data_IF_553550932213
#
_entry.id   IF_553550932213
#
_cell.length_a   1.000
_cell.length_b   1.000
_cell.length_c   1.000
_cell.angle_alpha   90.00
_cell.angle_beta   90.00
_cell.angle_gamma   90.00
#
_symmetry.space_group_name_H-M   'P 1'
#
loop_
_entity.id
_entity.type
_entity.pdbx_description
1 polymer ?
#
# COMPACT_ATOMS: atom_id res chain seq x y z
N UNK A 1 55.25 -41.17 28.13
CA UNK A 1 54.13 -41.68 28.42
C UNK A 1 53.93 -40.77 26.63
N UNK A 2 53.70 -42.00 25.64
CA UNK A 2 53.36 -41.31 24.44
C UNK A 2 51.93 -41.79 24.65
N UNK A 3 50.88 -40.99 23.39
CA UNK A 3 49.78 -41.14 22.70
C UNK A 3 49.20 -39.31 21.76
N UNK A 4 49.68 -39.39 20.85
CA UNK A 4 49.50 -39.87 19.42
C UNK A 4 48.03 -40.10 18.96
N UNK A 5 47.47 -39.10 18.59
CA UNK A 5 46.28 -39.35 17.41
C UNK A 5 45.28 -40.24 17.17
N UNK A 6 43.88 -39.97 16.31
CA UNK A 6 44.05 -39.06 15.15
C UNK A 6 43.13 -38.21 14.61
N UNK A 7 43.35 -37.54 13.63
CA UNK A 7 42.43 -36.46 13.16
C UNK A 7 41.48 -37.59 12.27
N UNK A 8 40.56 -37.45 11.79
CA UNK A 8 39.81 -38.13 11.07
C UNK A 8 39.33 -37.08 9.75
N UNK A 9 39.73 -37.21 8.65
CA UNK A 9 39.16 -36.65 7.53
C UNK A 9 38.40 -37.60 6.98
N UNK A 10 36.62 -37.71 6.55
CA UNK A 10 35.99 -38.32 5.74
C UNK A 10 36.01 -37.89 4.34
N UNK A 11 36.51 -37.25 3.64
CA UNK A 11 36.24 -37.79 2.19
C UNK A 11 34.79 -38.37 1.92
N UNK A 12 33.71 -37.55 1.52
CA UNK A 12 32.77 -38.02 0.73
C UNK A 12 32.67 -38.01 -0.76
N UNK A 13 33.58 -38.81 -1.20
CA UNK A 13 33.89 -38.86 -2.87
C UNK A 13 32.61 -39.83 -3.38
N UNK A 14 31.61 -38.93 -4.15
CA UNK A 14 30.39 -39.33 -4.96
C UNK A 14 30.55 -39.50 -6.16
N UNK A 15 31.44 -40.07 -6.95
CA UNK A 15 31.73 -40.73 -8.41
C UNK A 15 30.08 -42.24 -8.42
N UNK A 16 29.84 -41.64 -10.17
CA UNK A 16 29.56 -42.96 -10.28
C UNK A 16 28.17 -42.07 -11.14
N UNK A 17 28.78 -41.60 -12.70
CA UNK A 17 28.87 -42.05 -13.93
C UNK A 17 27.34 -42.50 -14.33
N UNK A 18 26.96 -41.67 -15.29
CA UNK A 18 26.44 -42.06 -16.78
C UNK A 18 25.37 -43.03 -16.97
N UNK A 19 23.87 -43.40 -17.75
CA UNK A 19 23.73 -43.86 -18.51
C UNK A 19 22.69 -43.30 -19.30
N UNK A 20 22.63 -42.54 -20.73
CA UNK A 20 21.55 -42.19 -21.41
C UNK A 20 21.80 -41.19 -22.92
N UNK A 21 21.91 -42.32 -23.92
CA UNK A 21 22.71 -41.81 -25.51
C UNK A 21 21.36 -40.49 -25.90
N UNK A 22 22.70 -40.17 -26.42
CA UNK A 22 21.88 -39.03 -27.44
C UNK A 22 21.06 -39.40 -29.08
N UNK A 23 19.94 -39.30 -29.18
CA UNK A 23 19.70 -38.38 -30.96
C UNK A 23 18.83 -37.63 -31.22
N UNK A 24 19.10 -36.88 -32.72
CA UNK A 24 18.55 -35.66 -32.47
C UNK A 24 17.12 -35.40 -33.36
N UNK A 25 16.69 -34.14 -33.39
CA UNK A 25 16.02 -33.11 -34.66
C UNK A 25 14.86 -33.90 -34.75
N UNK A 26 13.80 -32.82 -34.04
CA UNK A 26 12.31 -33.14 -34.96
C UNK A 26 11.88 -31.17 -35.48
N UNK A 27 12.50 -30.51 -36.48
CA UNK A 27 11.40 -29.41 -37.21
C UNK A 27 9.47 -30.28 -37.25
N UNK A 28 9.24 -29.06 -36.86
CA UNK A 28 8.03 -28.53 -37.47
C UNK A 28 7.86 -27.29 -37.28
N UNK A 29 7.79 -27.05 -39.18
CA UNK A 29 7.36 -25.80 -39.76
C UNK A 29 6.02 -26.07 -39.81
N UNK A 30 4.75 -24.96 -40.03
CA UNK A 30 3.41 -24.61 -40.62
C UNK A 30 2.85 -25.02 -39.11
N UNK A 31 1.59 -23.96 -38.83
CA UNK A 31 0.90 -23.47 -40.12
C UNK A 31 0.97 -21.42 -38.62
N UNK A 32 0.90 -20.74 -39.52
CA UNK A 32 0.33 -19.24 -38.78
C UNK A 32 -1.20 -19.25 -38.56
N UNK A 33 -1.88 -19.03 -37.71
CA UNK A 33 -3.55 -18.51 -37.39
C UNK A 33 -3.09 -17.06 -37.87
N UNK A 34 -4.05 -17.04 -38.72
CA UNK A 34 -3.93 -15.03 -39.14
C UNK A 34 -4.50 -14.14 -37.65
N UNK A 35 -3.98 -13.50 -37.86
CA UNK A 35 -4.68 -12.31 -37.26
C UNK A 35 -6.07 -11.99 -37.08
N UNK A 36 -5.71 -11.37 -35.86
CA UNK A 36 -7.73 -11.31 -35.29
C UNK A 36 -7.60 -9.67 -35.29
N UNK A 37 -7.89 -8.97 -36.04
CA UNK A 37 -8.68 -7.81 -36.27
C UNK A 37 -8.99 -7.40 -34.98
N UNK A 38 -7.83 -5.97 -34.72
CA UNK A 38 -8.40 -5.09 -32.92
C UNK A 38 -9.09 -4.46 -33.71
N UNK A 39 -10.52 -4.69 -33.52
CA UNK A 39 -11.52 -3.08 -33.08
C UNK A 39 -10.65 -2.23 -31.93
N UNK A 40 -10.54 -1.37 -32.35
CA UNK A 40 -10.69 -0.27 -31.07
C UNK A 40 -10.98 -0.36 -30.01
N UNK A 41 -11.45 -0.49 -29.42
CA UNK A 41 -11.60 -0.47 -27.74
C UNK A 41 -11.73 1.07 -27.56
N UNK A 42 -12.56 1.47 -27.68
CA UNK A 42 -12.53 3.45 -27.41
C UNK A 42 -11.86 3.52 -25.96
N UNK A 43 -10.53 3.58 -25.71
CA UNK A 43 -9.81 4.76 -24.45
C UNK A 43 -11.01 4.98 -23.51
N UNK A 44 -11.04 4.40 -22.57
CA UNK A 44 -11.28 5.58 -21.66
C UNK A 44 -9.40 5.38 -20.48
N UNK A 45 -8.47 6.33 -21.21
CA UNK A 45 -7.69 6.85 -20.73
C UNK A 45 -8.02 7.93 -19.69
N UNK A 46 -8.03 8.11 -18.61
CA UNK A 46 -7.16 9.06 -17.58
C UNK A 46 -7.25 8.63 -15.92
N UNK A 47 -6.80 8.44 -15.45
CA UNK A 47 -5.85 8.53 -14.10
C UNK A 47 -6.04 9.79 -13.27
N UNK A 48 -7.32 10.06 -13.16
CA UNK A 48 -7.56 11.27 -12.20
C UNK A 48 -8.83 10.64 -11.83
N UNK A 49 -9.37 9.97 -10.11
CA UNK A 49 -9.88 9.43 -9.69
C UNK A 49 -10.74 10.82 -9.21
N UNK A 50 -12.23 11.01 -10.15
CA UNK A 50 -12.98 12.32 -10.22
C UNK A 50 -13.83 12.18 -8.66
N UNK A 51 -13.43 12.67 -7.64
CA UNK A 51 -14.26 12.56 -6.67
C UNK A 51 -15.74 13.47 -6.82
N UNK A 52 -16.50 12.84 -7.24
CA UNK A 52 -17.91 13.96 -7.48
C UNK A 52 -18.48 12.85 -6.13
N UNK A 53 -18.53 13.91 -5.34
CA UNK A 53 -20.01 14.28 -4.15
C UNK A 53 -19.77 12.99 -2.94
N UNK A 54 -19.33 12.42 -2.71
CA UNK A 54 -19.54 10.92 -1.43
C UNK A 54 -17.73 10.86 -1.46
N UNK A 55 -17.09 11.13 -0.87
CA UNK A 55 -15.58 10.27 -0.50
C UNK A 55 -15.63 8.36 -0.08
N UNK A 56 -15.23 7.99 -1.04
CA UNK A 56 -15.99 6.62 -0.83
C UNK A 56 -14.94 5.85 -1.41
N UNK A 57 -14.02 5.12 -0.39
CA UNK A 57 -12.92 4.08 -1.24
C UNK A 57 -12.06 4.41 0.10
N UNK A 58 -10.81 3.57 0.08
CA UNK A 58 -9.84 3.13 0.86
C UNK A 58 -8.63 4.84 1.25
N UNK A 59 -8.31 4.80 1.91
CA UNK A 59 -7.04 5.93 2.64
C UNK A 59 -6.58 5.52 3.47
N UNK A 60 -4.98 5.71 3.18
CA UNK A 60 -3.90 5.67 4.53
C UNK A 60 -2.91 6.50 4.49
N UNK A 61 -2.59 6.29 6.17
CA UNK A 61 -1.09 6.72 5.99
C UNK A 61 0.12 6.11 7.19
N UNK A 62 0.79 5.75 6.99
CA UNK A 62 2.25 5.98 8.04
C UNK A 62 2.49 7.16 8.58
N UNK A 63 2.16 6.78 10.27
CA UNK A 63 2.27 8.21 11.13
C UNK A 63 3.70 7.75 11.74
N UNK A 64 4.65 8.85 12.07
CA UNK A 64 5.19 8.89 13.41
C UNK A 64 4.79 8.43 14.22
N UNK A 65 5.64 7.84 14.98
CA UNK A 65 5.27 7.20 16.25
C UNK A 65 6.46 6.98 17.51
N UNK A 66 6.21 8.08 18.18
CA UNK A 66 7.75 8.37 19.47
C UNK A 66 7.70 7.25 19.95
N UNK A 67 6.98 6.42 20.34
CA UNK A 67 7.04 5.18 21.37
C UNK A 67 6.71 3.55 20.53
N UNK A 68 6.48 3.36 19.56
CA UNK A 68 6.48 2.13 18.54
C UNK A 68 7.50 2.41 17.21
N UNK A 69 7.46 1.90 16.88
CA UNK A 69 8.36 1.00 15.64
C UNK A 69 7.20 1.83 14.07
N UNK A 70 5.93 1.07 14.35
CA UNK A 70 4.79 1.83 13.05
C UNK A 70 3.64 2.18 13.50
N UNK A 71 3.11 3.28 13.12
CA UNK A 71 1.40 3.64 13.80
C UNK A 71 1.01 3.92 11.83
N UNK A 72 0.12 2.91 11.71
CA UNK A 72 -0.69 3.00 10.65
C UNK A 72 -2.28 3.09 10.96
N UNK A 73 -2.95 4.25 10.00
CA UNK A 73 -4.53 4.59 9.75
C UNK A 73 -4.72 4.13 8.75
N UNK A 74 -5.85 3.40 8.55
CA UNK A 74 -6.42 2.35 7.64
C UNK A 74 -7.68 3.23 7.60
N UNK A 75 -8.53 4.03 7.16
CA UNK A 75 -9.67 4.59 6.72
C UNK A 75 -10.68 4.01 5.59
N UNK A 76 -11.69 3.20 5.67
CA UNK A 76 -12.52 2.90 4.93
C UNK A 76 -13.89 3.44 4.61
N UNK A 77 -14.18 4.23 3.33
CA UNK A 77 -15.62 5.11 3.32
C UNK A 77 -16.30 4.24 2.70
N UNK A 78 -17.71 3.63 2.59
CA UNK A 78 -18.36 2.72 1.88
C UNK A 78 -19.64 3.82 1.43
N UNK A 79 -19.95 2.94 0.34
CA UNK A 79 -20.66 3.31 -0.57
C UNK A 79 -22.74 3.84 0.26
N UNK A 80 -22.67 3.02 1.51
CA UNK A 80 -23.53 2.89 2.16
C UNK A 80 -23.94 3.75 3.30
N UNK A 81 -23.03 5.32 3.43
CA UNK A 81 -22.40 6.24 4.29
C UNK A 81 -22.27 5.32 5.70
N UNK A 82 -21.64 3.90 5.66
CA UNK A 82 -20.49 3.60 6.91
C UNK A 82 -19.14 4.04 6.45
N UNK A 83 -18.83 3.76 7.45
CA UNK A 83 -17.01 3.84 8.11
C UNK A 83 -16.64 2.00 8.68
N UNK A 84 -15.01 2.32 8.29
CA UNK A 84 -14.36 1.12 8.47
C UNK A 84 -12.74 1.94 9.01
N UNK A 85 -12.56 1.47 10.34
CA UNK A 85 -10.46 2.00 10.39
C UNK A 85 -10.65 1.84 11.22
N UNK A 86 -9.22 1.23 10.99
CA UNK A 86 -8.06 0.27 11.69
C UNK A 86 -7.17 1.54 12.21
N UNK A 87 -6.68 1.89 13.18
CA UNK A 87 -5.54 1.87 13.97
C UNK A 87 -4.95 1.29 14.37
N UNK A 88 -3.44 0.82 13.81
CA UNK A 88 -2.41 -0.07 14.00
C UNK A 88 -1.16 0.54 14.44
N UNK A 89 -1.27 -0.16 15.53
CA UNK A 89 0.57 0.89 16.19
C UNK A 89 1.27 -0.95 16.59
N UNK A 90 3.01 -0.90 16.09
CA UNK A 90 3.13 -1.84 16.13
C UNK A 90 4.78 -1.26 17.04
N UNK A 91 4.98 -2.32 18.02
CA UNK A 91 6.11 -1.88 18.83
C UNK A 91 7.32 -3.17 18.73
N UNK A 92 8.46 -3.66 19.28
CA UNK A 92 8.92 -4.72 18.88
C UNK A 92 8.29 -6.37 19.44
N UNK A 93 7.53 -6.24 20.19
CA UNK A 93 7.25 -7.14 21.13
C UNK A 93 5.55 -7.29 21.11
N UNK A 94 5.00 -6.22 20.24
CA UNK A 94 3.39 -6.44 19.96
C UNK A 94 3.16 -5.30 19.48
N UNK A 95 2.03 -6.07 18.39
CA UNK A 95 1.47 -4.92 17.48
C UNK A 95 -0.41 -5.01 18.22
N UNK A 96 -0.61 -3.91 18.25
CA UNK A 96 -2.12 -3.31 18.21
C UNK A 96 -2.75 -2.99 17.16
N UNK A 97 -3.84 -3.62 17.23
CA UNK A 97 -5.01 -2.52 16.64
C UNK A 97 -6.31 -2.24 16.94
N UNK A 98 -6.87 -1.24 16.59
CA UNK A 98 -7.94 -0.81 17.21
C UNK A 98 -8.88 -0.64 16.03
N UNK A 99 -10.10 -1.10 15.99
CA UNK A 99 -10.96 -1.31 14.65
C UNK A 99 -12.20 -0.44 15.31
N UNK A 100 -12.87 0.37 14.70
CA UNK A 100 -13.89 1.30 14.37
C UNK A 100 -14.19 1.67 13.90
N UNK A 101 -15.59 1.47 13.85
CA UNK A 101 -17.18 1.38 12.66
C UNK A 101 -17.92 2.17 12.98
N UNK A 102 -18.90 2.84 12.21
CA UNK A 102 -19.76 3.59 12.16
C UNK A 102 -20.46 4.35 10.98
N UNK A 103 -20.88 5.59 11.12
CA UNK A 103 -21.72 6.24 10.09
C UNK A 103 -21.54 7.44 9.67
N UNK A 104 -21.28 8.14 8.59
CA UNK A 104 -21.28 9.14 7.99
C UNK A 104 -22.06 10.15 7.96
N UNK A 105 -21.91 11.48 8.56
CA UNK A 105 -22.87 12.20 8.48
C UNK A 105 -22.18 13.73 8.54
N UNK A 106 -22.96 14.01 7.19
CA UNK A 106 -22.89 15.85 6.36
C UNK A 106 -22.56 16.60 7.91
N UNK A 107 -21.02 17.13 7.88
CA UNK A 107 -21.25 18.53 8.82
C UNK A 107 -21.88 19.53 8.48
N UNK A 108 -22.92 19.55 9.29
CA UNK A 108 -23.87 20.59 9.10
C UNK A 108 -22.99 22.05 9.57
N UNK A 109 -22.51 23.41 9.17
CA UNK A 109 -21.89 24.69 9.57
C UNK A 109 -23.55 25.20 9.82
N UNK A 110 -23.70 25.68 11.52
CA UNK A 110 -25.08 26.15 11.84
C UNK A 110 -25.11 28.01 11.26
N UNK A 111 -24.20 28.16 10.56
CA UNK A 111 -24.14 29.29 9.69
C UNK A 111 -24.64 29.11 8.08
N UNK A 112 -25.00 27.84 7.42
CA UNK A 112 -25.67 27.20 6.58
C UNK A 112 -26.95 27.68 6.47
N UNK A 113 -27.55 27.03 7.68
CA UNK A 113 -29.37 26.99 8.07
C UNK A 113 -29.54 28.30 7.96
N UNK A 114 -29.50 29.33 8.28
CA UNK A 114 -29.16 30.87 8.22
C UNK A 114 -29.46 31.25 6.58
N UNK A 115 -28.73 30.57 5.79
CA UNK A 115 -28.78 30.83 4.30
C UNK A 115 -29.50 29.56 3.93
N UNK A 116 -29.84 29.25 4.03
CA UNK A 116 -31.08 28.10 3.22
C UNK A 116 -32.94 29.19 2.96
N UNK A 117 -32.74 29.96 3.09
CA UNK A 117 -33.85 30.65 2.94
C UNK A 117 -33.60 31.23 1.68
N UNK A 118 -32.28 30.99 0.88
CA UNK A 118 -32.33 32.06 -0.31
C UNK A 118 -31.79 30.96 -1.45
N UNK A 119 -32.46 30.39 -2.39
CA UNK A 119 -32.03 29.77 -3.81
C UNK A 119 -31.27 28.10 -3.36
N UNK A 120 -31.09 27.41 -3.68
CA UNK A 120 -30.85 26.04 -3.33
C UNK A 120 -29.64 26.06 -4.31
N UNK A 121 -28.63 26.91 -4.07
CA UNK A 121 -27.37 26.59 -5.36
C UNK A 121 -26.40 25.51 -4.67
N UNK A 122 -26.02 24.16 -4.85
CA UNK A 122 -25.46 23.18 -4.84
C UNK A 122 -24.35 23.57 -4.10
N UNK A 123 -24.34 23.50 -2.40
CA UNK A 123 -23.38 23.38 -1.76
C UNK A 123 -22.85 22.49 -1.67
N UNK A 124 -21.77 22.29 -2.02
CA UNK A 124 -20.64 21.29 -1.56
C UNK A 124 -20.44 21.40 -0.48
N UNK A 125 -20.50 19.74 0.09
CA UNK A 125 -20.37 19.74 1.56
C UNK A 125 -18.79 18.56 1.23
N UNK A 126 -18.20 19.49 1.33
CA UNK A 126 -16.64 19.06 1.86
C UNK A 126 -15.96 18.16 2.91
N UNK A 127 -16.79 18.50 3.88
CA UNK A 127 -16.51 17.88 5.40
C UNK A 127 -17.56 17.15 5.55
N UNK A 128 -17.21 15.92 6.60
CA UNK A 128 -17.80 14.79 7.09
C UNK A 128 -17.70 14.76 8.62
N UNK A 129 -18.58 14.59 9.85
CA UNK A 129 -18.32 13.93 10.69
C UNK A 129 -18.31 12.12 10.60
N UNK A 130 -17.71 11.84 11.68
CA UNK A 130 -17.73 9.80 11.53
C UNK A 130 -18.22 10.26 13.35
N UNK A 131 -19.59 9.01 12.98
CA UNK A 131 -20.48 8.86 14.53
C UNK A 131 -19.81 7.37 14.75
N UNK A 132 -19.55 7.05 15.98
CA UNK A 132 -19.76 5.63 16.37
C UNK A 132 -20.61 5.08 16.73
N UNK A 133 -21.19 3.79 16.95
CA UNK A 133 -22.82 3.17 17.39
C UNK A 133 -22.96 3.89 18.89
N UNK A 134 -22.37 4.73 19.83
CA UNK A 134 -22.34 5.39 20.87
C UNK A 134 -22.93 7.06 20.48
N UNK A 135 -22.79 7.34 19.46
CA UNK A 135 -23.53 8.83 18.94
C UNK A 135 -22.41 9.69 18.95
N UNK A 136 -21.08 9.66 19.69
CA UNK A 136 -20.12 10.50 19.72
C UNK A 136 -19.58 10.61 18.22
N UNK A 137 -19.56 12.07 18.12
CA UNK A 137 -18.23 11.96 17.10
C UNK A 137 -16.84 11.90 17.17
N UNK A 138 -16.95 10.80 16.68
CA UNK A 138 -15.67 10.13 16.82
C UNK A 138 -14.21 11.01 15.60
N UNK A 139 -14.45 11.31 14.69
CA UNK A 139 -13.58 11.88 13.92
C UNK A 139 -14.03 13.19 13.08
N UNK A 140 -13.52 14.07 12.74
CA UNK A 140 -14.28 14.95 11.20
C UNK A 140 -13.13 14.63 9.81
N UNK A 141 -13.88 14.27 8.61
CA UNK A 141 -13.15 14.03 7.66
C UNK A 141 -13.73 15.43 6.43
N UNK A 142 -12.33 15.93 5.77
CA UNK A 142 -12.33 17.30 4.77
C UNK A 142 -11.95 16.44 3.55
N UNK A 143 -12.25 16.22 2.72
CA UNK A 143 -11.69 15.91 1.33
C UNK A 143 -11.18 16.95 1.25
N UNK A 144 -9.76 16.64 0.05
CA UNK A 144 -9.05 17.88 -0.59
C UNK A 144 -8.69 17.12 -1.74
N UNK A 145 -7.52 17.80 -2.50
CA UNK A 145 -7.06 17.69 -3.99
C UNK A 145 -6.34 16.49 -3.59
N UNK A 146 -5.49 15.90 -2.73
CA UNK A 146 -4.61 14.98 -2.44
C UNK A 146 -5.08 13.57 -1.77
N UNK A 147 -6.57 13.98 -0.92
CA UNK A 147 -6.87 12.80 -0.26
C UNK A 147 -7.73 13.64 0.87
N UNK A 148 -7.68 12.81 2.41
CA UNK A 148 -8.29 13.26 3.42
C UNK A 148 -7.53 13.77 4.46
N UNK A 149 -7.86 15.30 4.75
CA UNK A 149 -7.41 15.44 6.08
C UNK A 149 -8.33 15.08 7.67
N UNK A 150 -7.81 14.31 8.23
CA UNK A 150 -8.73 13.62 9.04
C UNK A 150 -8.22 13.92 10.37
N UNK A 151 -9.24 14.31 11.31
CA UNK A 151 -8.80 14.90 12.76
C UNK A 151 -9.75 14.02 13.28
N UNK A 152 -8.83 13.43 14.57
CA UNK A 152 -9.33 12.43 15.42
C UNK A 152 -9.55 13.06 17.11
N UNK A 153 -11.17 13.22 17.42
CA UNK A 153 -11.58 13.83 18.40
C UNK A 153 -10.85 12.84 19.82
N UNK A 154 -10.27 13.07 20.39
CA UNK A 154 -9.31 12.41 21.75
C UNK A 154 -10.69 12.55 22.66
N UNK A 155 -11.29 11.18 23.03
CA UNK A 155 -12.29 11.10 24.18
C UNK A 155 -11.55 11.34 25.67
N UNK A 156 -11.65 12.42 26.16
CA UNK A 156 -11.15 13.19 27.66
C UNK A 156 -12.19 13.06 28.14
N UNK A 157 -12.82 12.21 29.09
CA UNK A 157 -14.09 12.32 29.69
C UNK A 157 -13.49 13.02 30.98
N UNK A 158 -13.31 14.28 30.88
CA UNK A 158 -13.43 15.47 31.81
C UNK A 158 -14.29 16.48 31.31
N UNK A 159 -15.17 16.49 31.89
CA UNK A 159 -15.98 18.06 31.61
C UNK A 159 -15.11 19.21 31.74
N UNK A 160 -15.34 20.22 30.75
CA UNK A 160 -14.98 21.23 30.80
C UNK A 160 -13.21 21.28 29.79
N UNK A 161 -12.84 20.19 29.17
CA UNK A 161 -11.41 20.64 28.53
C UNK A 161 -11.99 20.96 27.47
N UNK A 162 -10.89 21.71 26.78
CA UNK A 162 -10.88 21.26 25.14
C UNK A 162 -10.54 19.92 24.39
N UNK A 163 -11.54 19.39 23.56
CA UNK A 163 -11.07 18.55 22.62
C UNK A 163 -9.64 18.38 21.99
N UNK A 164 -9.45 18.08 22.47
CA UNK A 164 -7.96 17.50 21.60
C UNK A 164 -7.85 16.71 20.22
N UNK A 165 -7.64 17.31 19.14
CA UNK A 165 -7.87 17.02 17.93
C UNK A 165 -6.04 16.49 17.31
N UNK A 166 -5.90 15.28 16.91
CA UNK A 166 -5.17 15.02 15.94
C UNK A 166 -5.11 14.90 14.90
N UNK A 167 -4.95 15.85 13.94
CA UNK A 167 -4.43 16.27 12.91
C UNK A 167 -3.82 15.14 11.97
N UNK A 168 -4.19 14.27 11.05
CA UNK A 168 -3.66 13.64 9.98
C UNK A 168 -3.91 13.48 8.65
N UNK A 169 -3.08 13.32 7.62
CA UNK A 169 -2.87 13.53 6.36
C UNK A 169 -3.46 11.77 5.79
N UNK A 170 -4.57 11.73 5.39
CA UNK A 170 -4.82 10.25 4.43
C UNK A 170 -4.85 10.47 3.09
N UNK A 171 -3.84 9.12 2.39
CA UNK A 171 -4.06 9.59 1.01
C UNK A 171 -4.88 8.75 0.40
N UNK A 172 -5.73 8.49 -0.10
CA UNK A 172 -6.12 7.58 -1.23
C UNK A 172 -5.20 6.20 -1.76
N UNK A 173 -5.66 5.08 -1.46
CA UNK A 173 -5.36 4.35 -2.04
C UNK A 173 -5.92 3.22 -2.91
N UNK A 174 -4.91 2.58 -3.56
CA UNK A 174 -5.59 1.45 -4.66
C UNK A 174 -4.58 0.63 -4.92
N UNK A 175 -5.08 -0.90 -4.67
CA UNK A 175 -4.35 -2.02 -4.67
C UNK A 175 -3.79 -2.48 -6.17
N UNK A 176 -2.47 -2.62 -6.03
CA UNK A 176 -1.51 -3.11 -7.23
C UNK A 176 -1.17 -4.79 -7.44
N UNK A 177 -1.59 -5.70 -8.25
CA UNK A 177 -1.01 -6.71 -8.52
C UNK A 177 0.55 -7.14 -7.88
N UNK A 178 0.38 -8.14 -7.08
CA UNK A 178 2.33 -8.50 -6.82
C UNK A 178 2.46 -9.65 -7.15
N UNK A 179 3.37 -10.25 -7.67
CA UNK A 179 4.22 -11.30 -8.29
C UNK A 179 5.02 -11.38 -6.98
N UNK A 180 4.64 -12.24 -6.00
CA UNK A 180 5.72 -12.54 -5.01
C UNK A 180 6.17 -13.84 -5.38
N UNK A 181 7.37 -14.05 -5.19
CA UNK A 181 8.53 -15.59 -5.16
C UNK A 181 8.97 -16.09 -4.00
N UNK A 182 8.12 -14.77 -2.71
CA UNK A 182 8.26 -15.95 -0.96
C UNK A 182 7.94 -16.79 -0.95
N UNK A 183 7.70 -17.80 -0.50
CA UNK A 183 6.93 -19.13 -0.18
C UNK A 183 6.23 -19.00 1.43
N UNK A 184 6.81 -17.75 2.10
CA UNK A 184 6.35 -17.66 3.51
C UNK A 184 5.95 -16.02 3.74
N UNK A 185 5.89 -15.33 3.19
CA UNK A 185 6.08 -13.87 3.02
C UNK A 185 4.37 -13.83 1.80
N UNK A 186 3.50 -13.09 2.76
CA UNK A 186 2.59 -12.31 1.88
C UNK A 186 2.50 -10.71 2.01
N UNK A 187 2.55 -10.33 0.79
CA UNK A 187 2.60 -9.02 0.19
C UNK A 187 1.83 -8.34 -0.51
N UNK A 188 0.92 -7.50 0.07
CA UNK A 188 -0.01 -6.77 -0.88
C UNK A 188 0.91 -5.21 -1.19
N UNK A 189 0.08 -4.81 -1.79
CA UNK A 189 1.13 -3.34 -2.33
C UNK A 189 -0.14 -2.30 -2.74
N UNK A 190 -0.48 -1.27 -2.45
CA UNK A 190 -1.24 -0.51 -2.84
C UNK A 190 -0.81 1.48 -3.20
N UNK A 191 -0.93 1.54 -4.54
CA UNK A 191 -0.65 3.18 -4.82
C UNK A 191 -1.06 4.34 -4.17
N UNK A 192 -0.30 5.00 -4.09
CA UNK A 192 -0.47 6.42 -2.75
C UNK A 192 -0.52 7.81 -3.31
N UNK A 193 0.53 8.05 -4.11
CA UNK A 193 0.44 9.36 -4.63
C UNK A 193 1.38 9.38 -5.84
N UNK A 194 1.70 10.40 -6.67
CA UNK A 194 2.71 10.77 -7.34
C UNK A 194 3.11 12.08 -7.39
N UNK A 195 4.65 12.46 -7.24
CA UNK A 195 5.27 13.41 -7.00
C UNK A 195 6.16 13.52 -7.96
N UNK A 196 6.18 14.96 -8.42
CA UNK A 196 7.46 15.13 -9.72
C UNK A 196 8.73 15.45 -8.84
N UNK A 197 9.66 14.55 -9.59
CA UNK A 197 10.65 14.95 -9.23
C UNK A 197 11.84 16.07 -10.42
N UNK A 198 12.08 16.71 -9.71
CA UNK A 198 12.54 17.92 -10.62
C UNK A 198 13.86 17.72 -10.94
N UNK A 199 14.50 16.54 -10.73
CA UNK A 199 15.86 16.83 -11.59
C UNK A 199 16.61 16.06 -12.28
N UNK A 200 15.45 15.93 -13.71
CA UNK A 200 15.58 15.61 -14.99
C UNK A 200 15.04 15.92 -16.00
N UNK A 201 15.81 16.24 -17.22
CA UNK A 201 15.69 16.65 -18.27
C UNK A 201 14.62 15.95 -18.54
N UNK A 202 13.90 14.97 -18.59
CA UNK A 202 12.45 14.56 -18.98
C UNK A 202 11.95 14.43 -17.86
N UNK A 203 10.15 14.43 -17.66
CA UNK A 203 9.47 14.76 -16.54
C UNK A 203 9.50 13.32 -15.87
N UNK A 204 10.19 12.84 -15.09
CA UNK A 204 9.83 11.67 -14.27
C UNK A 204 9.34 11.68 -13.00
N UNK A 205 8.04 11.58 -12.97
CA UNK A 205 7.64 11.15 -11.68
C UNK A 205 7.84 9.86 -10.47
N UNK A 206 7.80 10.61 -9.43
CA UNK A 206 7.96 9.28 -8.23
C UNK A 206 6.63 9.10 -8.36
N UNK A 207 6.40 7.32 -8.40
CA UNK A 207 4.91 7.14 -7.50
C UNK A 207 5.39 6.17 -6.44
N UNK A 208 4.58 6.46 -5.55
CA UNK A 208 4.90 6.14 -4.20
C UNK A 208 3.70 4.85 -4.08
N UNK A 209 4.18 3.90 -3.24
CA UNK A 209 3.45 2.66 -3.05
C UNK A 209 3.36 1.98 -1.54
N UNK A 210 2.69 2.10 -0.78
CA UNK A 210 2.97 0.94 0.54
C UNK A 210 2.48 -0.44 0.03
N UNK A 211 3.83 -1.12 0.48
CA UNK A 211 3.70 -2.73 0.68
C UNK A 211 3.24 -3.13 2.24
N UNK A 212 2.19 -3.85 2.43
CA UNK A 212 2.27 -4.21 3.34
C UNK A 212 2.44 -6.07 3.58
N UNK A 213 3.55 -6.15 4.23
CA UNK A 213 4.38 -7.06 4.04
C UNK A 213 3.69 -8.30 5.31
N UNK A 214 3.27 -8.97 5.39
CA UNK A 214 2.83 -10.09 6.10
C UNK A 214 4.46 -11.44 6.48
N UNK A 215 5.68 -11.35 6.98
CA UNK A 215 6.36 -12.64 7.27
C UNK A 215 5.84 -13.08 8.63
N UNK A 216 5.46 -14.43 7.27
CA UNK A 216 4.78 -15.82 8.14
C UNK A 216 5.75 -17.30 8.10
N UNK A 217 6.89 -16.36 8.17
CA UNK A 217 8.53 -17.74 8.84
C UNK A 217 8.64 -17.55 10.15
N UNK A 218 9.48 -18.25 10.18
CA UNK A 218 9.90 -18.25 11.68
C UNK A 218 11.35 -17.72 11.69
N UNK A 219 11.76 -16.95 10.67
CA UNK A 219 13.18 -16.51 10.58
C UNK A 219 12.90 -14.39 10.23
N UNK A 220 13.27 -13.65 10.35
CA UNK A 220 13.55 -12.32 10.42
C UNK A 220 13.46 -12.65 8.68
N UNK A 221 13.10 -11.62 7.44
CA UNK A 221 12.87 -11.16 6.10
C UNK A 221 13.83 -10.08 6.09
N UNK A 222 14.53 -10.22 5.23
CA UNK A 222 15.70 -9.67 5.26
C UNK A 222 15.07 -8.78 3.28
N UNK A 223 15.00 -7.27 3.30
CA UNK A 223 14.58 -7.38 1.78
C UNK A 223 15.62 -5.95 1.45
N UNK A 224 15.73 -6.30 0.16
CA UNK A 224 16.93 -4.92 -0.39
C UNK A 224 16.06 -4.35 -1.45
N UNK A 225 16.44 -2.83 -2.06
CA UNK A 225 15.50 -2.56 -3.27
C UNK A 225 15.36 -3.08 -4.49
N UNK A 226 16.73 -3.77 -4.23
CA UNK A 226 16.96 -4.53 -6.02
C UNK A 226 15.69 -5.81 -6.05
N UNK A 227 14.97 -5.94 -5.23
CA UNK A 227 13.88 -7.22 -4.70
C UNK A 227 12.77 -6.90 -5.19
N UNK A 228 12.40 -5.42 -5.03
CA UNK A 228 11.04 -4.82 -5.73
C UNK A 228 11.35 -4.49 -7.04
N UNK A 229 10.78 -4.66 -7.76
CA UNK A 229 10.91 -4.21 -9.05
C UNK A 229 9.24 -3.78 -9.54
N UNK A 230 9.03 -2.96 -9.91
CA UNK A 230 7.87 -2.49 -10.65
C UNK A 230 7.86 -3.08 -12.51
N UNK A 231 6.92 -3.71 -12.77
CA UNK A 231 6.72 -3.73 -14.66
C UNK A 231 5.28 -3.07 -14.87
N UNK A 232 5.51 -2.37 -15.82
CA UNK A 232 4.18 -1.95 -16.70
C UNK A 232 3.83 -2.46 -17.85
N UNK A 233 2.69 -2.05 -18.30
CA UNK A 233 1.80 -3.00 -19.16
C UNK A 233 2.99 -2.96 -20.73
N UNK A 234 4.14 -2.45 -21.04
CA UNK A 234 5.09 -2.66 -21.77
C UNK A 234 6.55 -3.34 -21.05
N UNK A 235 6.33 -4.12 -20.41
CA UNK A 235 7.40 -5.08 -19.67
C UNK A 235 8.71 -4.76 -19.83
N UNK A 236 8.28 -3.23 -18.89
CA UNK A 236 10.11 -2.60 -18.69
C UNK A 236 9.60 -2.36 -17.31
N UNK A 237 11.01 -2.51 -16.85
CA UNK A 237 11.35 -2.75 -15.37
C UNK A 237 11.66 -1.47 -14.63
N UNK A 238 11.28 -1.24 -13.13
CA UNK A 238 11.98 0.20 -12.65
C UNK A 238 12.07 -0.57 -11.10
N UNK A 239 13.52 -0.08 -10.99
CA UNK A 239 13.62 -0.73 -9.35
C UNK A 239 13.31 0.29 -8.66
N UNK A 240 12.97 -0.10 -7.39
CA UNK A 240 12.12 0.91 -6.15
C UNK A 240 13.38 1.59 -5.77
N UNK A 241 12.77 2.61 -5.33
CA UNK A 241 13.95 3.70 -4.35
C UNK A 241 13.21 3.47 -2.89
N UNK A 242 14.07 3.08 -2.04
CA UNK A 242 13.09 3.41 -1.07
C UNK A 242 14.51 3.48 0.32
N UNK A 243 13.96 4.20 1.15
CA UNK A 243 14.80 4.60 2.21
C UNK A 243 15.29 3.79 3.26
N UNK A 244 16.71 3.68 3.79
CA UNK A 244 16.83 2.67 4.13
C UNK A 244 16.61 2.32 5.72
N UNK A 245 16.35 3.19 6.20
CA UNK A 245 15.35 3.06 7.66
C UNK A 245 14.12 1.88 7.26
N UNK A 246 13.47 2.01 5.91
CA UNK A 246 12.13 1.08 5.93
C UNK A 246 12.76 -0.36 5.19
N UNK A 247 14.19 -1.04 5.38
CA UNK A 247 14.68 -1.78 4.88
C UNK A 247 15.15 -2.35 5.77
N UNK A 248 14.87 -2.34 7.23
CA UNK A 248 15.23 -3.09 8.29
C UNK A 248 15.01 -4.72 7.94
N UNK A 249 15.05 -5.49 9.02
CA UNK A 249 14.95 -7.26 9.03
C UNK A 249 13.66 -6.77 9.09
N UNK A 250 12.49 -7.16 8.57
CA UNK A 250 11.05 -7.57 9.18
C UNK A 250 10.70 -8.93 9.74
N UNK A 251 10.98 -8.90 11.33
CA UNK A 251 10.73 -10.19 12.32
C UNK A 251 9.96 -11.45 11.89
N UNK A 252 10.06 -12.12 12.05
CA UNK A 252 9.52 -13.86 12.32
C UNK A 252 8.07 -13.42 13.10
N UNK A 253 7.07 -14.05 12.07
CA UNK A 253 5.46 -13.69 12.81
C UNK A 253 4.93 -12.76 12.50
N UNK A 254 5.52 -11.36 12.01
CA UNK A 254 5.16 -10.39 12.41
C UNK A 254 4.44 -9.51 11.23
N UNK A 255 4.04 -8.50 10.86
CA UNK A 255 3.89 -7.76 10.01
C UNK A 255 4.28 -6.61 9.49
N UNK A 256 4.69 -5.86 8.50
CA UNK A 256 5.10 -4.56 8.53
C UNK A 256 4.62 -4.10 6.61
N UNK A 257 4.30 -2.62 7.46
CA UNK A 257 4.16 -1.81 6.40
C UNK A 257 5.33 -1.10 5.83
N UNK A 258 5.81 -0.97 4.31
CA UNK A 258 7.15 -0.02 3.93
C UNK A 258 6.43 1.33 3.02
N UNK A 259 7.23 2.66 2.84
CA UNK A 259 7.06 3.05 1.75
C UNK A 259 8.29 2.90 0.59
N UNK A 260 7.23 2.46 -0.23
CA UNK A 260 8.33 2.61 -1.83
C UNK A 260 8.17 3.70 -2.61
N UNK A 261 9.38 3.78 -3.37
CA UNK A 261 8.63 5.04 -4.74
C UNK A 261 9.32 4.03 -5.97
N UNK A 262 8.63 4.41 -7.05
CA UNK A 262 9.25 3.83 -8.60
C UNK A 262 9.31 5.20 -9.34
N UNK A 263 10.37 5.17 -9.96
CA UNK A 263 10.59 6.39 -11.16
C UNK A 263 10.37 6.26 -11.94
N UNK A 264 9.00 6.77 -13.00
CA UNK A 264 8.93 6.08 -14.49
C UNK A 264 7.69 7.75 -14.98
N UNK A 265 7.99 7.87 -16.20
CA UNK A 265 6.98 9.12 -16.06
C UNK A 265 5.39 8.44 -16.28
N UNK A 266 4.30 10.09 -16.50
CA UNK A 266 2.97 9.80 -16.19
C UNK A 266 2.10 8.94 -17.34
N UNK A 267 3.12 8.82 -18.33
CA UNK A 267 2.42 8.29 -19.64
C UNK A 267 2.35 6.85 -19.36
N UNK A 268 3.16 6.29 -18.10
CA UNK A 268 3.32 4.81 -17.90
C UNK A 268 2.34 4.30 -17.24
N UNK A 269 1.75 3.20 -17.67
CA UNK A 269 1.02 2.33 -16.51
C UNK A 269 1.64 1.03 -15.75
N UNK A 270 1.39 1.11 -14.63
CA UNK A 270 1.86 0.05 -13.78
C UNK A 270 0.88 -1.25 -14.17
N UNK A 271 1.36 -2.44 -14.37
CA UNK A 271 1.25 -3.53 -14.12
C UNK A 271 1.29 -4.61 -12.58
N UNK A 272 2.02 -4.62 -12.89
CA UNK A 272 2.45 -5.56 -11.47
C UNK A 272 3.73 -5.31 -11.05
N UNK A 273 3.81 -5.44 -9.39
CA UNK A 273 5.32 -5.56 -8.64
C UNK A 273 5.92 -6.63 -8.28
N UNK A 274 6.65 -7.28 -8.90
CA UNK A 274 7.68 -8.73 -8.39
C UNK A 274 7.87 -8.15 -7.38
N UNK A 275 8.23 -9.37 -6.35
CA UNK A 275 9.02 -9.64 -5.45
C UNK A 275 9.87 -10.75 -5.89
N UNK A 276 11.43 -10.45 -5.79
CA UNK A 276 12.15 -11.57 -6.46
C UNK A 276 12.92 -12.34 -4.86
#
# INVERSE_FOLDING_TARGET
>A
MLNRYPIALSTLSLFLVACGSTDPSREYQSALPSEPQITPKTEVQNSATSWTGQATGNFRALLPCDNCEQHVIHLRLNDDQTFQLSDIKRSKQRQRENQVAGTIQAAQDNKQREKQNQHPSQTTIDEWLLHTENVEAYARIQLTTHGLKFNLYKQRNIKNQPKIETQVFLHPVESIKVSNALKHVDIQAEHVQNVEVKELNDPVMAHDYFLAIHNQSNQALQLHANDLILVDQQYQEYTAVVDRQFLEPIPAQQKQWIKVSFHYPTSVQADVIKIK
#
